data_IF_569363180164
#
_entry.id   IF_569363180164
#
_cell.length_a   1.000
_cell.length_b   1.000
_cell.length_c   1.000
_cell.angle_alpha   90.00
_cell.angle_beta   90.00
_cell.angle_gamma   90.00
#
_symmetry.space_group_name_H-M   'P 1'
#
loop_
_entity.id
_entity.type
_entity.pdbx_description
1 polymer ?
#
# COMPACT_ATOMS: atom_id res chain seq x y z
N UNK A 1 8.30 -6.48 -22.60
CA UNK A 1 7.47 -6.24 -21.33
C UNK A 1 8.42 -6.02 -19.87
N UNK A 2 8.39 -4.98 -19.49
CA UNK A 2 8.95 -4.75 -18.21
C UNK A 2 8.63 -5.65 -17.42
N UNK A 3 9.95 -6.79 -16.34
CA UNK A 3 9.54 -7.93 -15.78
C UNK A 3 8.33 -7.09 -14.22
N UNK A 4 7.64 -7.97 -14.30
CA UNK A 4 6.69 -7.82 -13.01
C UNK A 4 7.44 -7.88 -11.81
N UNK A 5 7.10 -6.98 -10.44
CA UNK A 5 8.12 -7.23 -9.46
C UNK A 5 7.55 -7.15 -8.66
N UNK A 6 7.58 -8.05 -7.49
CA UNK A 6 6.82 -8.37 -6.19
C UNK A 6 7.64 -8.03 -5.15
N UNK A 7 7.02 -8.73 -3.72
CA UNK A 7 7.88 -8.50 -2.28
C UNK A 7 7.45 -9.93 -1.68
N UNK A 8 9.09 -10.86 -2.02
CA UNK A 8 8.78 -11.55 -0.45
C UNK A 8 9.37 -11.08 0.79
N UNK A 9 8.36 -11.67 1.68
CA UNK A 9 8.14 -11.23 2.89
C UNK A 9 8.29 -12.66 3.77
N UNK A 10 9.76 -12.31 4.77
CA UNK A 10 9.77 -12.92 5.55
C UNK A 10 9.55 -12.39 7.35
N UNK A 11 9.39 -13.18 8.02
CA UNK A 11 9.30 -12.75 9.44
C UNK A 11 10.16 -13.89 10.88
N UNK A 12 11.12 -13.90 11.31
CA UNK A 12 11.84 -14.27 12.13
C UNK A 12 12.25 -15.47 10.81
N UNK A 13 13.25 -15.40 9.46
CA UNK A 13 13.41 -16.42 8.73
C UNK A 13 12.30 -17.39 7.99
N UNK A 14 10.66 -17.13 8.38
CA UNK A 14 10.04 -17.96 8.04
C UNK A 14 9.27 -17.01 6.95
N UNK A 15 8.89 -17.61 5.34
CA UNK A 15 8.08 -17.22 4.50
C UNK A 15 6.82 -16.60 4.88
N UNK A 16 6.36 -15.39 4.85
CA UNK A 16 4.87 -15.17 5.16
C UNK A 16 4.18 -15.08 3.68
N UNK A 17 4.50 -14.30 2.68
CA UNK A 17 4.45 -14.22 1.82
C UNK A 17 4.94 -13.98 0.29
N UNK A 18 4.83 -14.32 -0.70
CA UNK A 18 5.14 -13.76 -2.04
C UNK A 18 4.12 -12.86 -2.68
N UNK A 19 3.89 -11.47 -2.46
CA UNK A 19 2.82 -10.37 -2.88
C UNK A 19 3.44 -9.77 -4.23
N UNK A 20 2.61 -9.80 -5.09
CA UNK A 20 3.03 -9.10 -6.02
C UNK A 20 1.92 -9.07 -7.18
N UNK A 21 1.31 -8.65 -8.29
CA UNK A 21 0.53 -8.41 -9.13
C UNK A 21 1.15 -9.02 -10.43
N UNK A 22 0.34 -9.66 -11.28
CA UNK A 22 0.56 -9.67 -12.47
C UNK A 22 -0.27 -8.71 -13.12
N UNK A 23 0.27 -7.68 -13.03
CA UNK A 23 -0.67 -5.90 -13.37
C UNK A 23 -0.19 -5.29 -14.25
N UNK A 24 -0.28 -4.04 -14.82
CA UNK A 24 0.36 -3.24 -15.48
C UNK A 24 0.12 -2.19 -14.80
N UNK A 25 -1.14 -1.34 -14.22
CA UNK A 25 -1.29 -0.49 -13.12
C UNK A 25 -1.50 -0.84 -11.75
N UNK A 26 -0.54 -1.03 -10.94
CA UNK A 26 -1.11 -1.37 -9.22
C UNK A 26 0.03 -0.76 -8.43
N UNK A 27 -0.60 -0.70 -6.94
CA UNK A 27 0.31 -0.10 -5.95
C UNK A 27 0.88 -1.53 -5.17
N UNK A 28 1.98 -1.51 -5.10
CA UNK A 28 2.46 -2.49 -3.65
C UNK A 28 3.24 -1.96 -2.98
N UNK A 29 2.65 -2.05 -1.25
CA UNK A 29 3.24 -1.88 -0.18
C UNK A 29 3.56 -2.69 0.72
N UNK A 30 4.97 -2.95 1.18
CA UNK A 30 5.47 -3.74 2.39
C UNK A 30 5.77 -2.51 3.03
N UNK A 31 5.01 -2.49 4.58
CA UNK A 31 5.34 -1.41 4.96
C UNK A 31 5.37 -2.08 6.60
N UNK A 32 6.66 -1.58 7.72
CA UNK A 32 6.86 -1.80 8.84
C UNK A 32 6.21 -0.34 9.30
N UNK A 33 4.91 -0.39 10.76
CA UNK A 33 4.93 0.62 11.37
C UNK A 33 4.77 0.76 12.79
N UNK A 34 5.56 2.11 13.37
CA UNK A 34 5.87 1.85 14.79
C UNK A 34 4.85 3.02 14.82
N UNK A 35 4.16 3.12 15.88
CA UNK A 35 3.16 4.23 17.17
C UNK A 35 3.49 4.01 18.23
N UNK A 36 3.67 5.14 19.15
CA UNK A 36 4.06 5.39 20.38
C UNK A 36 2.47 6.70 20.39
N UNK A 37 2.15 6.58 21.56
CA UNK A 37 0.54 7.94 21.34
C UNK A 37 0.96 8.10 23.02
N UNK A 38 0.99 9.44 23.37
CA UNK A 38 0.90 10.17 24.63
C UNK A 38 0.18 9.47 25.71
N UNK A 39 -0.95 8.86 25.29
CA UNK A 39 -1.73 7.91 26.43
C UNK A 39 -0.66 6.45 26.65
N UNK A 40 0.56 6.45 26.51
CA UNK A 40 0.89 5.25 26.45
C UNK A 40 1.19 4.55 25.39
N UNK A 41 -0.11 4.13 24.74
CA UNK A 41 -0.43 3.00 24.02
C UNK A 41 0.65 3.08 22.80
N UNK A 42 1.33 1.66 22.38
CA UNK A 42 1.80 1.14 21.53
C UNK A 42 1.29 0.36 20.61
N UNK A 43 1.79 0.09 19.13
CA UNK A 43 1.45 -0.35 18.40
C UNK A 43 2.61 -0.63 16.93
N UNK A 44 3.20 -1.87 16.81
CA UNK A 44 4.50 -2.57 16.30
C UNK A 44 4.03 -3.13 15.13
N UNK A 45 3.62 -2.88 13.71
CA UNK A 45 2.56 -3.58 12.67
C UNK A 45 3.82 -3.79 11.96
N UNK A 46 3.81 -5.42 11.16
CA UNK A 46 4.14 -5.18 9.66
C UNK A 46 2.70 -5.61 9.14
N UNK A 47 2.61 -4.78 7.72
CA UNK A 47 1.38 -5.01 6.86
C UNK A 47 2.17 -5.31 5.38
N UNK A 48 1.42 -5.89 4.19
CA UNK A 48 2.04 -5.99 2.73
C UNK A 48 0.82 -5.86 2.42
N UNK A 49 -0.12 -5.21 1.16
CA UNK A 49 -1.21 -4.73 1.10
C UNK A 49 -0.93 -4.47 0.14
N UNK A 50 -2.00 -3.64 -1.25
CA UNK A 50 -1.43 -2.73 -2.46
C UNK A 50 -3.10 -2.21 -2.83
N UNK A 51 -2.81 -2.34 -4.33
CA UNK A 51 -3.89 -1.60 -5.01
C UNK A 51 -3.65 -1.93 -6.22
N UNK A 52 -5.21 -2.78 -6.75
CA UNK A 52 -5.49 -2.93 -8.18
C UNK A 52 -6.16 -2.15 -9.07
N UNK A 53 -5.22 -0.88 -9.90
CA UNK A 53 -5.58 0.04 -10.18
C UNK A 53 -6.67 -0.20 -11.17
N UNK A 54 -6.76 -1.21 -12.17
CA UNK A 54 -7.40 -1.84 -13.33
C UNK A 54 -8.53 -1.79 -12.77
N UNK A 55 -8.65 -2.74 -11.55
CA UNK A 55 -10.29 -2.76 -10.55
C UNK A 55 -10.20 -2.42 -9.97
N UNK A 56 -10.03 -1.01 -9.55
CA UNK A 56 -10.13 -0.19 -8.34
C UNK A 56 -10.55 -0.76 -7.02
N UNK A 57 -9.52 -1.72 -6.74
CA UNK A 57 -9.50 -2.84 -5.60
C UNK A 57 -8.15 -2.67 -4.16
N UNK A 58 -8.61 -2.63 -3.16
CA UNK A 58 -7.57 -2.80 -2.22
C UNK A 58 -7.56 -4.27 -2.23
N UNK A 59 -5.80 -4.72 -2.07
CA UNK A 59 -5.80 -6.02 -2.02
C UNK A 59 -4.69 -6.29 -0.41
N UNK A 60 -4.81 -7.39 0.32
CA UNK A 60 -3.83 -7.47 1.47
C UNK A 60 -3.69 -8.86 1.51
N UNK A 61 -2.31 -9.04 1.07
CA UNK A 61 -1.35 -10.63 1.50
C UNK A 61 -1.45 -11.22 3.19
N UNK A 62 -0.74 -9.97 4.20
CA UNK A 62 -0.41 -10.18 5.57
C UNK A 62 -0.60 -8.69 5.99
N UNK A 63 -0.40 -9.25 7.34
CA UNK A 63 -0.37 -8.44 8.34
C UNK A 63 0.06 -9.08 9.72
N UNK A 64 0.83 -8.73 10.46
CA UNK A 64 0.98 -9.00 12.04
C UNK A 64 1.31 -8.18 12.88
N UNK A 65 1.30 -8.03 14.38
CA UNK A 65 2.06 -7.60 15.62
C UNK A 65 3.11 -7.88 15.28
N UNK A 66 4.61 -6.76 15.43
CA UNK A 66 5.91 -7.46 15.44
C UNK A 66 6.24 -7.28 17.05
N UNK A 67 7.20 -7.40 17.59
CA UNK A 67 7.52 -7.31 18.84
C UNK A 67 9.24 -6.83 18.97
N UNK A 68 9.84 -6.04 19.79
CA UNK A 68 11.28 -6.08 19.68
C UNK A 68 11.93 -7.59 19.70
N UNK A 69 13.26 -7.62 18.82
CA UNK A 69 13.45 -8.74 18.44
C UNK A 69 13.31 -9.12 17.30
N UNK A 70 12.14 -9.26 16.64
CA UNK A 70 11.41 -9.93 15.60
C UNK A 70 12.20 -9.24 14.14
N UNK A 71 12.85 -10.38 13.23
CA UNK A 71 13.29 -9.57 11.79
C UNK A 71 12.48 -9.74 11.14
N UNK A 72 12.23 -8.74 9.72
CA UNK A 72 11.41 -8.59 8.71
C UNK A 72 12.30 -8.11 7.75
N UNK A 73 12.11 -9.02 6.50
CA UNK A 73 12.90 -9.15 5.77
C UNK A 73 12.17 -9.17 4.65
N UNK A 74 12.59 -8.13 3.94
CA UNK A 74 11.38 -8.18 1.92
C UNK A 74 13.03 -8.36 1.34
N UNK A 75 12.67 -9.06 -0.06
CA UNK A 75 13.11 -9.81 -0.92
C UNK A 75 12.31 -9.09 -2.61
N UNK A 76 12.81 -8.33 -3.23
CA UNK A 76 12.57 -8.23 -4.66
C UNK A 76 12.55 -9.22 -5.08
N UNK A 77 11.26 -9.98 -5.92
CA UNK A 77 11.11 -10.84 -6.62
C UNK A 77 10.18 -10.80 -7.89
N UNK A 78 10.42 -11.80 -8.90
CA UNK A 78 9.99 -11.69 -10.08
C UNK A 78 8.50 -12.92 -10.22
N UNK A 79 7.94 -13.46 -10.41
CA UNK A 79 6.31 -14.35 -10.86
C UNK A 79 7.12 -15.65 -10.46
N UNK A 80 6.47 -16.34 -9.42
CA UNK A 80 4.98 -16.24 -9.18
C UNK A 80 4.67 -15.57 -7.95
N UNK A 81 3.66 -14.88 -7.92
CA UNK A 81 3.07 -14.53 -6.81
C UNK A 81 2.11 -15.17 -5.81
N UNK A 82 1.90 -15.13 -4.96
CA UNK A 82 0.89 -15.83 -4.26
C UNK A 82 -0.47 -15.24 -4.24
N UNK A 83 -2.07 -15.52 -4.25
CA UNK A 83 -3.13 -14.71 -4.03
C UNK A 83 -3.10 -14.00 -2.84
N UNK A 84 -3.79 -12.75 -3.14
CA UNK A 84 -4.05 -11.82 -1.76
C UNK A 84 -5.42 -12.33 -0.97
N UNK A 85 -4.74 -12.48 0.22
CA UNK A 85 -5.96 -13.60 1.73
C UNK A 85 -7.40 -12.04 1.31
N UNK A 86 -7.20 -10.94 0.87
CA UNK A 86 -8.55 -10.46 1.09
C UNK A 86 -8.36 -9.56 0.00
N UNK A 87 -9.40 -9.46 -1.07
CA UNK A 87 -9.96 -8.04 -1.59
C UNK A 87 -10.38 -7.97 -1.18
N UNK A 88 -10.42 -6.36 -1.45
CA UNK A 88 -12.05 -5.33 -1.12
C UNK A 88 -12.12 -4.37 -2.42
N UNK A 89 -13.19 -3.97 -2.16
CA UNK A 89 -13.52 -2.14 -3.61
C UNK A 89 -13.24 -1.60 -2.76
N UNK A 90 -12.72 -0.07 -3.84
CA UNK A 90 -12.63 1.18 -3.10
C UNK A 90 -14.13 1.52 -3.04
N UNK A 91 -14.21 2.00 -1.48
CA UNK A 91 -15.25 2.38 -1.09
C UNK A 91 -15.50 3.60 -1.45
N UNK A 92 -14.94 4.49 -2.25
CA UNK A 92 -14.47 5.68 -2.34
C UNK A 92 -15.73 6.15 -3.68
N UNK A 93 -16.36 6.54 -3.17
CA UNK A 93 -17.46 7.49 -4.01
C UNK A 93 -16.97 7.79 -5.24
N UNK A 94 -17.41 7.35 -6.32
CA UNK A 94 -16.42 8.23 -7.25
C UNK A 94 -16.77 9.87 -8.17
N UNK A 95 -17.79 10.39 -7.26
CA UNK A 95 -18.26 11.42 -7.56
C UNK A 95 -17.63 12.22 -6.41
N UNK A 96 -17.47 12.01 -4.96
CA UNK A 96 -16.52 12.52 -3.98
C UNK A 96 -15.30 12.70 -4.35
N UNK A 97 -14.90 11.73 -5.03
CA UNK A 97 -13.43 11.78 -5.78
C UNK A 97 -13.29 12.93 -6.68
N UNK A 98 -14.13 12.78 -7.69
CA UNK A 98 -14.08 14.14 -8.85
C UNK A 98 -14.34 15.15 -8.35
N UNK A 99 -15.10 15.57 -6.81
CA UNK A 99 -15.48 16.75 -6.71
C UNK A 99 -14.27 17.18 -5.89
N UNK A 100 -13.70 16.56 -4.97
CA UNK A 100 -12.43 16.64 -4.38
C UNK A 100 -11.12 17.07 -5.25
N UNK A 101 -11.15 16.62 -6.48
CA UNK A 101 -9.99 16.68 -7.57
C UNK A 101 -9.89 18.27 -8.29
N UNK A 102 -11.57 18.43 -8.36
CA UNK A 102 -11.81 20.09 -9.34
C UNK A 102 -11.33 20.64 -7.82
N UNK A 103 -11.98 20.55 -6.51
CA UNK A 103 -12.15 21.60 -5.54
C UNK A 103 -10.07 21.69 -5.64
N UNK A 104 -9.40 20.90 -5.41
CA UNK A 104 -7.92 20.74 -4.65
C UNK A 104 -7.47 21.66 -6.64
N UNK A 105 -8.08 21.69 -7.57
CA UNK A 105 -7.55 22.20 -8.95
C UNK A 105 -8.10 23.55 -8.33
N UNK A 106 -8.77 23.99 -8.33
CA UNK A 106 -9.25 25.26 -8.22
C UNK A 106 -8.58 26.48 -7.29
N UNK A 107 -8.22 25.30 -5.76
CA UNK A 107 -7.59 25.65 -4.89
C UNK A 107 -6.36 26.46 -5.36
N UNK A 108 -5.89 25.24 -6.01
CA UNK A 108 -4.45 25.69 -6.61
C UNK A 108 -4.14 26.80 -7.54
N UNK A 109 -5.18 26.07 -8.34
CA UNK A 109 -5.18 27.70 -9.65
C UNK A 109 -5.34 29.12 -8.88
N UNK A 110 -6.09 28.78 -7.89
CA UNK A 110 -6.03 30.93 -7.16
C UNK A 110 -4.85 30.98 -6.38
N UNK A 111 -4.20 29.87 -5.62
CA UNK A 111 -3.10 30.01 -5.29
C UNK A 111 -1.62 30.51 -5.76
N UNK A 112 -1.71 30.24 -7.26
CA UNK A 112 -0.49 30.13 -8.33
C UNK A 112 -0.56 30.79 -9.13
N UNK A 113 -2.36 31.95 -9.30
CA UNK A 113 -2.39 32.33 -10.33
C UNK A 113 -1.32 34.30 -10.39
N UNK A 114 -0.37 33.94 -9.21
CA UNK A 114 0.43 35.14 -9.48
C UNK A 114 1.84 35.12 -9.32
N UNK A 115 1.96 33.49 -9.62
CA UNK A 115 2.83 32.66 -10.14
C UNK A 115 3.10 31.71 -11.25
N UNK A 116 2.13 31.71 -11.81
CA UNK A 116 1.82 30.72 -13.22
C UNK A 116 1.34 31.91 -14.25
N UNK A 117 2.52 32.07 -15.17
CA UNK A 117 1.75 33.35 -16.48
C UNK A 117 1.22 32.91 -17.35
#
# INVERSE_FOLDING_TARGET
MDKKLGLKVKVNGNPVTNAGFDKDDYVLVGNVTFVERNNGSKEFTLNVSGMDNEQDDNVYWYGTELKEGDTVTFEVIEPPFDDPQTRTKSDIDQEARIKSKLEHYHLLKEKLKDHIK
#
